data_IF_859661278773
#
_entry.id   IF_859661278773
#
_cell.length_a   1.000
_cell.length_b   1.000
_cell.length_c   1.000
_cell.angle_alpha   90.00
_cell.angle_beta   90.00
_cell.angle_gamma   90.00
#
_symmetry.space_group_name_H-M   'P 1'
#
loop_
_entity.id
_entity.type
_entity.pdbx_description
1 polymer ?
#
# COMPACT_ATOMS: atom_id res chain seq x y z
N UNK A 1 20.08 1.17 -17.03
CA UNK A 1 19.02 1.98 -17.12
C UNK A 1 17.93 1.20 -16.92
N UNK A 2 17.71 0.46 -17.80
CA UNK A 2 16.22 -0.36 -17.47
C UNK A 2 16.26 -1.06 -16.41
N UNK A 3 17.49 -1.77 -15.92
CA UNK A 3 17.47 -2.06 -14.41
C UNK A 3 17.43 -1.53 -13.08
N UNK A 4 17.35 -0.13 -13.32
CA UNK A 4 17.40 0.67 -12.85
C UNK A 4 15.72 1.31 -12.34
N UNK A 5 15.24 1.40 -13.60
CA UNK A 5 14.16 1.72 -13.89
C UNK A 5 13.00 0.66 -13.24
N UNK A 6 13.44 -0.63 -13.76
CA UNK A 6 12.57 -2.02 -12.80
C UNK A 6 12.85 -1.63 -11.33
N UNK A 7 14.13 -1.14 -11.34
CA UNK A 7 14.26 -1.76 -9.66
C UNK A 7 13.85 -0.51 -9.04
N UNK A 8 13.53 0.93 -9.42
CA UNK A 8 12.49 1.94 -8.89
C UNK A 8 10.94 1.45 -8.36
N UNK A 9 10.71 0.70 -9.74
CA UNK A 9 9.42 0.33 -9.71
C UNK A 9 8.99 -0.72 -8.53
N UNK A 10 9.88 -1.64 -8.09
CA UNK A 10 9.73 -2.25 -7.00
C UNK A 10 10.18 -2.04 -5.53
N UNK A 11 10.92 -1.15 -5.68
CA UNK A 11 11.20 -0.15 -4.65
C UNK A 11 10.22 0.41 -3.85
N UNK A 12 9.60 0.89 -5.29
CA UNK A 12 7.55 0.85 -4.92
C UNK A 12 6.60 -0.05 -4.21
N UNK A 13 6.79 -1.12 -5.18
CA UNK A 13 5.65 -2.07 -4.88
C UNK A 13 5.68 -3.08 -4.16
N UNK A 14 7.25 -3.24 -3.53
CA UNK A 14 7.64 -4.33 -2.63
C UNK A 14 7.08 -3.30 -1.15
N UNK A 15 7.81 -2.18 -0.39
CA UNK A 15 7.53 -1.43 0.74
C UNK A 15 5.80 -0.94 0.21
N UNK A 16 5.07 -1.14 -0.34
CA UNK A 16 3.48 -0.45 -0.33
C UNK A 16 2.75 -1.84 -0.47
N UNK A 17 3.45 -3.15 -0.74
CA UNK A 17 2.45 -4.32 -0.12
C UNK A 17 2.85 -4.41 1.35
N UNK A 18 4.06 -4.38 1.84
CA UNK A 18 4.44 -4.63 3.01
C UNK A 18 4.00 -3.84 4.03
N UNK A 19 3.69 -2.31 3.93
CA UNK A 19 2.98 -1.29 4.36
C UNK A 19 1.66 -2.36 4.71
N UNK A 20 0.88 -2.10 3.56
CA UNK A 20 -0.42 -3.13 3.59
C UNK A 20 -0.62 -4.33 4.48
N UNK A 21 0.48 -5.15 4.59
CA UNK A 21 0.65 -6.29 5.27
C UNK A 21 0.51 -6.25 6.87
N UNK A 22 1.36 -4.99 7.32
CA UNK A 22 1.02 -4.62 8.59
C UNK A 22 0.10 -4.13 9.02
N UNK A 23 -0.53 -3.85 7.86
CA UNK A 23 -1.83 -2.85 8.43
C UNK A 23 -3.00 -3.75 8.63
N UNK A 24 -2.88 -5.00 7.68
CA UNK A 24 -4.12 -5.61 7.68
C UNK A 24 -3.52 -6.62 9.16
N UNK A 25 -2.84 -7.05 9.05
CA UNK A 25 -2.35 -7.89 10.32
C UNK A 25 -2.69 -7.17 12.01
N UNK A 26 -2.02 -5.83 11.76
CA UNK A 26 -2.77 -5.17 13.18
C UNK A 26 -4.23 -5.06 13.30
N UNK A 27 -4.86 -4.80 11.91
CA UNK A 27 -6.42 -4.54 11.94
C UNK A 27 -6.87 -5.93 12.29
N UNK A 28 -6.69 -6.75 12.04
CA UNK A 28 -6.62 -8.44 11.97
C UNK A 28 -6.70 -8.69 13.60
N UNK A 29 -5.83 -7.96 14.44
CA UNK A 29 -5.26 -9.01 15.68
C UNK A 29 -5.34 -7.73 17.01
N UNK A 30 -5.97 -6.44 16.46
CA UNK A 30 -5.99 -5.53 17.23
C UNK A 30 -7.19 -5.74 18.35
N UNK A 31 -6.92 -5.19 19.31
CA UNK A 31 -8.63 -4.81 20.32
C UNK A 31 -9.69 -4.60 19.36
N UNK A 32 -10.73 -5.30 19.92
CA UNK A 32 -11.72 -5.47 19.03
C UNK A 32 -12.44 -4.07 18.57
N UNK A 33 -12.47 -3.32 17.28
CA UNK A 33 -12.84 -1.72 17.18
C UNK A 33 -14.47 -2.02 17.08
N UNK A 34 -14.98 -1.15 17.79
CA UNK A 34 -16.70 -1.09 18.13
C UNK A 34 -17.23 -1.06 16.56
N UNK A 35 -16.18 -0.79 15.37
CA UNK A 35 -17.03 -0.70 13.97
C UNK A 35 -16.58 -1.69 13.43
N UNK A 36 -15.60 -2.92 13.76
CA UNK A 36 -15.42 -4.25 12.80
C UNK A 36 -16.39 -4.27 11.91
N UNK A 37 -17.50 -4.35 12.03
CA UNK A 37 -18.48 -5.04 10.87
C UNK A 37 -18.44 -4.46 9.83
N UNK A 38 -18.15 -3.24 9.48
CA UNK A 38 -17.58 -2.31 8.26
C UNK A 38 -16.66 -1.98 7.71
N UNK A 39 -15.49 -2.82 7.63
CA UNK A 39 -14.71 -2.72 6.92
C UNK A 39 -14.98 -3.19 5.73
N UNK A 40 -15.36 -2.05 5.13
CA UNK A 40 -15.44 -2.63 3.46
C UNK A 40 -14.48 -3.47 2.81
N UNK A 41 -15.01 -4.27 2.36
CA UNK A 41 -14.39 -5.35 1.24
C UNK A 41 -13.88 -4.50 0.02
N UNK A 42 -14.48 -3.48 -0.54
CA UNK A 42 -14.22 -2.60 -0.94
C UNK A 42 -12.89 -1.50 -1.11
N UNK A 43 -12.81 -0.87 0.10
CA UNK A 43 -11.46 -0.46 0.53
C UNK A 43 -10.41 -1.03 0.48
N UNK A 44 -10.29 -2.60 0.48
CA UNK A 44 -9.19 -3.21 0.64
C UNK A 44 -8.82 -3.16 -0.86
N UNK A 45 -9.65 -2.88 -1.82
CA UNK A 45 -9.15 -2.66 -3.45
C UNK A 45 -8.00 -1.51 -3.50
N UNK A 46 -7.74 -1.17 -2.13
CA UNK A 46 -7.04 0.02 -2.52
C UNK A 46 -6.33 0.52 -1.02
N UNK A 47 -5.09 -0.44 -0.93
CA UNK A 47 -4.88 0.00 0.44
C UNK A 47 -4.07 1.01 1.08
N UNK A 48 -3.88 1.96 0.03
CA UNK A 48 -3.26 3.34 0.64
C UNK A 48 -4.24 4.34 1.16
N UNK A 49 -5.38 3.92 0.53
CA UNK A 49 -6.73 4.58 0.77
C UNK A 49 -7.85 4.44 2.41
N UNK A 50 -7.09 2.71 2.29
CA UNK A 50 -7.16 2.14 3.84
C UNK A 50 -6.20 2.67 4.98
N UNK A 51 -5.21 3.02 4.77
CA UNK A 51 -4.55 3.64 5.81
C UNK A 51 -5.20 5.26 5.91
N UNK A 52 -5.17 5.96 5.39
CA UNK A 52 -6.06 7.05 5.28
C UNK A 52 -7.02 7.52 6.06
N UNK A 53 -8.43 6.66 5.63
CA UNK A 53 -9.67 6.40 6.06
C UNK A 53 -9.15 5.64 7.14
N UNK A 54 -8.69 4.93 7.52
CA UNK A 54 -8.73 4.36 9.23
C UNK A 54 -8.08 5.23 9.81
N UNK A 55 -6.85 6.05 9.64
CA UNK A 55 -6.18 7.06 10.39
C UNK A 55 -7.32 8.11 10.54
N UNK A 56 -8.49 8.77 9.69
CA UNK A 56 -9.36 9.61 9.79
C UNK A 56 -10.17 9.11 10.72
N UNK A 57 -10.43 7.46 11.08
CA UNK A 57 -11.63 6.84 12.03
C UNK A 57 -11.49 7.57 13.02
N UNK A 58 -9.95 6.55 13.34
CA UNK A 58 -8.58 6.79 14.78
C UNK A 58 -9.05 8.43 15.14
N UNK A 59 -8.42 9.35 14.36
CA UNK A 59 -8.39 10.65 14.97
C UNK A 59 -9.91 11.14 15.87
N UNK A 60 -10.96 10.44 15.07
CA UNK A 60 -12.38 11.10 15.09
C UNK A 60 -13.04 9.77 16.35
N UNK A 61 -12.57 8.99 16.82
CA UNK A 61 -13.09 8.40 17.76
C UNK A 61 -12.49 8.50 18.99
N UNK A 62 -11.56 9.38 19.33
CA UNK A 62 -11.34 10.02 20.89
C UNK A 62 -10.62 8.89 22.04
N UNK A 63 -10.74 7.79 21.37
CA UNK A 63 -10.64 6.85 22.36
C UNK A 63 -8.80 6.38 22.26
N UNK A 64 -8.03 7.00 23.60
CA UNK A 64 -6.74 7.44 24.65
C UNK A 64 -5.59 5.88 24.32
N UNK A 65 -5.94 4.65 23.12
CA UNK A 65 -5.55 3.79 22.54
C UNK A 65 -3.90 4.25 22.10
N UNK A 66 -3.59 5.52 22.34
CA UNK A 66 -2.10 6.10 22.13
C UNK A 66 -1.54 4.95 21.19
N UNK A 67 -1.03 3.71 22.77
CA UNK A 67 0.10 3.41 22.11
C UNK A 67 -0.55 2.23 21.63
N UNK A 68 -1.50 1.83 20.66
CA UNK A 68 -2.09 0.70 19.27
C UNK A 68 -1.99 1.27 18.36
N UNK A 69 -2.85 2.56 18.67
CA UNK A 69 -2.74 3.79 17.47
C UNK A 69 -0.74 4.46 16.99
N UNK A 70 0.07 4.00 18.31
CA UNK A 70 1.53 4.78 18.01
C UNK A 70 1.90 3.58 17.18
N UNK A 71 1.61 2.20 16.97
CA UNK A 71 2.65 0.98 16.93
C UNK A 71 1.67 0.66 15.66
N UNK A 72 0.39 1.22 15.10
CA UNK A 72 -0.24 1.10 13.85
C UNK A 72 0.06 1.67 12.83
N UNK A 73 0.83 2.88 13.62
CA UNK A 73 0.82 4.47 12.72
C UNK A 73 2.53 4.06 12.48
N UNK A 74 3.34 3.85 13.67
CA UNK A 74 4.64 3.64 13.10
C UNK A 74 5.07 2.82 12.35
N UNK A 75 4.90 1.53 11.94
CA UNK A 75 5.23 0.35 10.95
C UNK A 75 4.76 0.72 10.26
N UNK A 76 3.78 0.84 9.70
CA UNK A 76 2.96 0.69 8.41
C UNK A 76 3.24 2.28 7.62
N UNK A 77 3.66 3.49 8.51
CA UNK A 77 4.07 4.43 8.15
C UNK A 77 4.88 4.68 7.20
N UNK A 78 6.31 3.75 8.11
CA UNK A 78 7.32 3.64 7.71
C UNK A 78 8.03 3.08 6.16
N UNK A 79 6.88 1.82 6.23
CA UNK A 79 7.20 1.59 4.65
C UNK A 79 6.13 2.00 3.75
N UNK A 80 5.05 3.08 3.98
CA UNK A 80 4.46 3.72 2.98
C UNK A 80 5.46 4.81 2.77
N UNK A 81 6.28 5.64 3.57
CA UNK A 81 7.18 6.68 3.15
C UNK A 81 8.92 5.86 2.50
N UNK A 82 8.88 4.77 3.02
CA UNK A 82 9.99 4.24 1.67
C UNK A 82 9.36 4.26 0.34
N UNK A 83 8.16 3.18 0.20
CA UNK A 83 7.02 3.24 -0.62
C UNK A 83 7.06 4.75 -1.67
N UNK A 84 6.88 5.93 -1.39
CA UNK A 84 5.95 7.76 -1.85
C UNK A 84 8.43 7.61 -2.03
N UNK A 85 9.08 7.44 -1.87
CA UNK A 85 10.45 7.27 -1.79
C UNK A 85 11.05 7.14 -3.06
N UNK A 86 10.72 5.27 -3.30
CA UNK A 86 10.63 4.06 -4.45
C UNK A 86 9.54 4.78 -5.42
N UNK A 87 9.13 5.79 -5.37
CA UNK A 87 7.82 6.26 -6.76
C UNK A 87 8.37 7.09 -6.71
N UNK A 88 9.11 8.01 -6.07
CA UNK A 88 9.74 9.54 -6.74
C UNK A 88 11.13 9.13 -7.91
N UNK A 89 11.59 8.01 -7.20
CA UNK A 89 13.19 7.39 -7.85
C UNK A 89 12.19 6.73 -9.05
N UNK A 90 11.31 6.01 -8.85
CA UNK A 90 10.98 5.40 -10.47
C UNK A 90 10.22 6.06 -11.31
N UNK A 91 9.68 7.49 -10.89
CA UNK A 91 9.39 8.56 -11.60
C UNK A 91 10.31 8.95 -12.69
N UNK A 92 11.30 9.36 -11.64
CA UNK A 92 12.31 9.98 -12.47
C UNK A 92 13.17 9.11 -13.30
N UNK A 93 13.79 7.77 -13.08
CA UNK A 93 14.40 6.76 -13.40
C UNK A 93 13.61 6.87 -15.09
N UNK A 94 12.17 6.49 -14.69
CA UNK A 94 11.22 6.41 -16.56
C UNK A 94 11.24 8.07 -17.15
N UNK A 95 11.78 9.18 -16.37
CA UNK A 95 11.86 10.12 -16.77
C UNK A 95 13.41 9.95 -18.07
N UNK A 96 14.51 9.75 -17.56
CA UNK A 96 15.77 9.46 -18.21
C UNK A 96 15.60 8.22 -19.22
N UNK A 97 14.61 7.62 -18.85
CA UNK A 97 14.41 6.38 -20.25
C UNK A 97 13.66 7.30 -21.45
N UNK A 98 12.68 7.87 -20.68
CA UNK A 98 11.43 8.29 -22.08
C UNK A 98 12.94 9.50 -22.47
N UNK A 99 13.24 10.29 -21.97
CA UNK A 99 14.22 11.36 -22.88
C UNK A 99 15.00 10.79 -23.62
N UNK A 100 15.36 9.07 -23.00
CA UNK A 100 16.84 8.60 -24.43
C UNK A 100 16.00 8.10 -25.16
N UNK A 101 15.12 7.64 -25.31
CA UNK A 101 14.03 6.74 -26.23
C UNK A 101 13.56 8.03 -27.19
N UNK A 102 13.56 9.29 -27.21
CA UNK A 102 12.74 10.33 -27.21
C UNK A 102 11.29 10.10 -27.16
N UNK A 103 10.59 9.97 -26.53
CA UNK A 103 9.32 9.53 -26.24
C UNK A 103 8.35 10.93 -25.93
N UNK A 104 7.29 10.65 -26.52
CA UNK A 104 6.85 12.17 -26.59
C UNK A 104 6.19 11.97 -24.66
N UNK A 105 5.50 13.56 -24.05
CA UNK A 105 5.27 13.23 -22.74
C UNK A 105 4.02 12.67 -22.38
N UNK A 106 3.04 12.31 -23.38
CA UNK A 106 1.94 11.85 -22.97
C UNK A 106 2.80 10.20 -23.14
N UNK A 107 3.22 9.88 -23.61
CA UNK A 107 3.89 8.70 -23.88
C UNK A 107 4.47 7.97 -22.44
N UNK A 108 4.81 8.68 -21.82
CA UNK A 108 6.01 8.79 -20.28
C UNK A 108 4.31 8.35 -19.63
N UNK A 109 4.00 9.60 -19.22
CA UNK A 109 2.86 9.63 -18.30
C UNK A 109 1.84 8.98 -18.57
N UNK A 110 1.74 8.13 -19.69
CA UNK A 110 0.49 6.97 -19.56
C UNK A 110 2.12 5.65 -19.58
N UNK A 111 3.10 5.25 -19.77
CA UNK A 111 3.84 4.33 -19.11
C UNK A 111 3.60 4.22 -17.22
N UNK A 112 4.18 6.06 -17.23
CA UNK A 112 4.07 5.76 -15.27
C UNK A 112 2.57 5.10 -14.61
N UNK A 113 1.28 5.91 -15.80
CA UNK A 113 0.24 5.71 -14.95
C UNK A 113 -0.25 3.86 -15.27
N UNK A 114 0.13 3.28 -16.07
CA UNK A 114 0.25 1.70 -16.62
C UNK A 114 0.86 1.07 -15.19
N UNK A 115 2.31 1.59 -15.19
CA UNK A 115 2.88 0.46 -14.28
C UNK A 115 2.72 0.87 -12.84
N UNK A 116 2.14 2.26 -12.19
CA UNK A 116 1.52 2.45 -11.41
C UNK A 116 0.39 1.92 -10.65
N UNK A 117 -0.71 1.56 -11.73
CA UNK A 117 -1.93 0.68 -11.84
C UNK A 117 -1.90 -0.35 -11.56
N UNK A 118 -0.24 -0.95 -12.72
CA UNK A 118 -0.30 -2.61 -12.40
C UNK A 118 0.53 -3.20 -11.08
N UNK A 119 0.98 -2.38 -10.35
CA UNK A 119 1.48 -2.06 -8.99
C UNK A 119 0.69 -2.32 -8.06
N UNK A 120 -0.40 -0.91 -7.98
CA UNK A 120 -1.64 -0.78 -7.08
C UNK A 120 -2.42 -2.05 -7.41
N UNK A 121 -2.58 -2.69 -8.59
CA UNK A 121 -3.82 -3.76 -8.94
C UNK A 121 -2.90 -5.31 -8.13
N UNK A 122 -1.45 -5.69 -8.56
CA UNK A 122 -0.73 -6.09 -7.48
C UNK A 122 -0.94 -6.71 -6.10
N UNK A 123 -0.75 -5.50 -5.57
CA UNK A 123 -0.60 -5.49 -4.15
C UNK A 123 -1.88 -5.79 -3.87
N UNK A 124 -3.33 -5.29 -4.45
CA UNK A 124 -4.56 -5.35 -3.92
C UNK A 124 -4.59 -7.05 -4.31
N UNK A 125 -4.38 -7.85 -5.72
CA UNK A 125 -4.98 -9.20 -5.89
C UNK A 125 -4.29 -9.87 -4.65
N UNK A 126 -2.45 -9.39 -4.22
CA UNK A 126 -1.77 -10.47 -3.34
C UNK A 126 -2.82 -10.46 -1.82
N UNK A 127 -3.55 -9.10 -1.20
CA UNK A 127 -3.86 -8.84 -0.42
C UNK A 127 -5.37 -9.16 -0.19
N UNK A 128 -6.59 -9.17 -1.58
CA UNK A 128 -7.71 -10.46 -1.54
C UNK A 128 -7.41 -11.77 -1.64
N UNK A 129 -6.38 -11.96 -2.01
CA UNK A 129 -6.33 -13.78 -1.70
C UNK A 129 -5.78 -13.59 -0.14
N UNK A 130 -4.82 -13.10 0.09
CA UNK A 130 -4.64 -13.50 1.84
C UNK A 130 -6.13 -13.11 3.22
N UNK A 131 -6.98 -12.21 2.71
CA UNK A 131 -8.01 -12.02 3.06
C UNK A 131 -9.25 -12.95 3.53
N UNK A 132 -8.70 -14.16 2.07
CA UNK A 132 -9.65 -15.12 1.39
C UNK A 132 -9.12 -16.40 2.37
N UNK A 133 -7.82 -16.62 2.35
CA UNK A 133 -7.32 -17.49 3.31
C UNK A 133 -8.25 -17.87 4.79
N UNK A 134 -9.20 -19.17 4.74
CA UNK A 134 -8.77 -19.60 5.87
C UNK A 134 -8.21 -19.54 7.23
N UNK A 135 -8.49 -19.10 8.51
CA UNK A 135 -7.77 -19.10 9.51
C UNK A 135 -7.35 -20.48 9.80
N UNK A 136 -6.48 -21.22 8.96
CA UNK A 136 -5.91 -22.92 9.51
C UNK A 136 -5.30 -22.43 10.87
N UNK A 137 -6.63 -23.04 11.62
CA UNK A 137 -6.70 -23.13 13.00
C UNK A 137 -8.32 -22.86 14.04
N UNK A 138 -9.19 -23.20 13.21
CA UNK A 138 -10.81 -23.33 13.84
C UNK A 138 -11.19 -24.96 13.37
N UNK A 139 -10.16 -25.83 14.46
CA UNK A 139 -10.72 -27.51 14.22
C UNK A 139 -10.70 -27.86 15.65
N UNK A 140 -12.16 -28.27 16.26
CA UNK A 140 -12.32 -28.74 17.26
C UNK A 140 -12.82 -27.32 18.59
#
# INVERSE_FOLDING_TARGET
>A
MWAGTIGAWLLFAGPLFQGSLELWEVARTGPAWPDRKRIDKALWLVPPVMYFVQRARFRRSGTAAADVTSSFSNRASGWFAVAIGGLLVAVKETWELAERYELSPVAYWSIVVVVLLVSQLNVTVRMLRLSREPAAGGSS
#
